data_IF_971102495773
#
_entry.id   IF_971102495773
#
_cell.length_a   1.000
_cell.length_b   1.000
_cell.length_c   1.000
_cell.angle_alpha   90.00
_cell.angle_beta   90.00
_cell.angle_gamma   90.00
#
_symmetry.space_group_name_H-M   'P 1'
#
loop_
_entity.id
_entity.type
_entity.pdbx_description
1 polymer ?
#
# COMPACT_ATOMS: atom_id res chain seq x y z
N UNK A 1 -28.05 -11.13 -44.93
CA UNK A 1 -28.47 -10.22 -43.62
C UNK A 1 -27.25 -10.68 -42.84
N UNK A 2 -26.26 -9.67 -42.84
CA UNK A 2 -24.86 -9.72 -42.17
C UNK A 2 -25.25 -9.08 -40.86
N UNK A 3 -25.14 -9.62 -40.09
CA UNK A 3 -24.88 -9.22 -38.72
C UNK A 3 -23.48 -8.43 -38.06
N UNK A 4 -23.63 -7.62 -38.26
CA UNK A 4 -22.95 -6.16 -37.85
C UNK A 4 -22.44 -6.48 -36.20
N UNK A 5 -21.38 -7.30 -35.59
CA UNK A 5 -21.01 -7.46 -34.55
C UNK A 5 -20.33 -5.96 -34.53
N UNK A 6 -20.91 -5.07 -34.14
CA UNK A 6 -19.81 -3.96 -33.62
C UNK A 6 -19.43 -4.49 -32.25
N UNK A 7 -18.53 -4.56 -32.62
CA UNK A 7 -17.75 -4.54 -31.58
C UNK A 7 -16.91 -3.20 -31.08
N UNK A 8 -17.49 -2.31 -30.40
CA UNK A 8 -17.08 -1.56 -29.90
C UNK A 8 -15.53 -1.68 -29.24
N UNK A 9 -14.68 -1.75 -29.78
CA UNK A 9 -13.12 -1.39 -29.14
C UNK A 9 -13.62 -0.60 -28.14
N UNK A 10 -13.44 -0.91 -27.04
CA UNK A 10 -13.11 -0.15 -25.47
C UNK A 10 -12.00 0.54 -25.74
N UNK A 11 -11.72 1.48 -25.86
CA UNK A 11 -10.36 2.75 -25.90
C UNK A 11 -9.58 2.33 -24.47
N UNK A 12 -8.75 2.07 -24.59
CA UNK A 12 -7.98 1.69 -22.94
C UNK A 12 -7.47 3.23 -23.18
N UNK A 13 -7.93 3.45 -22.01
CA UNK A 13 -7.21 4.53 -20.84
C UNK A 13 -5.53 4.88 -20.92
N UNK A 14 -5.11 5.13 -21.93
CA UNK A 14 -3.43 5.24 -22.03
C UNK A 14 -2.84 5.73 -20.51
N UNK A 15 -3.19 6.65 -20.33
CA UNK A 15 -2.78 7.79 -19.48
C UNK A 15 -3.04 6.77 -18.22
N UNK A 16 -3.95 5.87 -17.92
CA UNK A 16 -4.61 5.01 -16.88
C UNK A 16 -3.33 3.98 -16.89
N UNK A 17 -2.94 3.48 -18.41
CA UNK A 17 -2.48 2.16 -18.58
C UNK A 17 -0.70 2.92 -17.99
N UNK A 18 -0.20 3.85 -18.59
CA UNK A 18 0.84 4.37 -18.00
C UNK A 18 1.12 4.51 -16.49
N UNK A 19 -0.27 5.24 -15.92
CA UNK A 19 0.15 5.14 -14.34
C UNK A 19 0.46 4.00 -13.79
N UNK A 20 -0.62 3.12 -14.00
CA UNK A 20 -0.47 1.29 -13.34
C UNK A 20 0.88 1.22 -13.89
N UNK A 21 1.74 1.37 -14.90
CA UNK A 21 3.01 0.74 -15.55
C UNK A 21 4.04 1.35 -13.99
N UNK A 22 3.83 2.88 -14.11
CA UNK A 22 5.03 3.76 -13.35
C UNK A 22 4.92 3.64 -11.97
N UNK A 23 3.69 3.41 -11.31
CA UNK A 23 3.43 2.49 -9.97
C UNK A 23 3.67 1.31 -9.65
N UNK A 24 3.74 0.42 -10.30
CA UNK A 24 4.40 -1.33 -10.11
C UNK A 24 5.90 -0.70 -9.73
N UNK A 25 6.67 -0.28 -11.73
CA UNK A 25 8.11 0.12 -11.49
C UNK A 25 8.37 0.87 -10.64
N UNK A 26 7.85 1.96 -9.57
CA UNK A 26 8.00 2.59 -8.60
C UNK A 26 8.47 1.96 -7.11
N UNK A 27 7.36 0.68 -7.07
CA UNK A 27 7.29 0.08 -6.35
C UNK A 27 8.41 -1.38 -5.85
N UNK A 28 8.57 -1.73 -7.27
CA UNK A 28 9.84 -2.37 -7.71
C UNK A 28 11.07 -1.65 -7.42
N UNK A 29 11.39 -0.30 -7.96
CA UNK A 29 12.11 0.51 -7.86
C UNK A 29 12.57 0.84 -5.98
N UNK A 30 11.67 0.54 -5.40
CA UNK A 30 11.92 0.67 -4.40
C UNK A 30 12.49 -0.23 -3.30
N UNK A 31 12.49 -1.32 -3.83
CA UNK A 31 13.55 -2.60 -3.52
C UNK A 31 14.97 -2.54 -3.88
N UNK A 32 14.77 -1.75 -4.67
CA UNK A 32 16.54 -1.40 -4.96
C UNK A 32 17.02 -0.35 -4.38
N UNK A 33 16.60 0.63 -3.79
CA UNK A 33 17.39 1.62 -2.73
C UNK A 33 18.28 0.66 -1.78
N UNK A 34 18.40 -0.28 -1.17
CA UNK A 34 18.85 -0.90 -0.50
C UNK A 34 20.49 -1.24 -1.23
N UNK A 35 20.18 -1.42 -2.66
CA UNK A 35 21.66 -1.55 -3.63
C UNK A 35 22.95 -0.37 -3.39
N UNK A 36 22.06 0.65 -3.43
CA UNK A 36 22.99 2.42 -3.63
C UNK A 36 23.03 3.11 -2.00
N UNK A 37 22.12 2.78 -1.16
CA UNK A 37 22.02 3.13 0.13
C UNK A 37 23.99 3.34 0.53
N UNK A 38 24.63 2.34 0.34
CA UNK A 38 25.40 2.46 0.27
C UNK A 38 26.59 3.73 0.33
N UNK A 39 26.41 4.35 -0.43
CA UNK A 39 27.02 5.36 -1.31
C UNK A 39 26.51 6.69 -1.05
N UNK A 40 25.46 6.72 -0.03
CA UNK A 40 24.49 8.19 -0.13
C UNK A 40 24.75 8.47 1.28
N UNK A 41 24.96 9.45 1.59
CA UNK A 41 24.74 10.12 3.64
C UNK A 41 23.48 9.49 3.93
N UNK A 42 24.06 8.77 4.92
CA UNK A 42 23.08 8.22 5.68
C UNK A 42 21.55 8.95 5.98
N UNK A 43 21.57 10.18 6.44
CA UNK A 43 20.51 10.93 6.48
C UNK A 43 19.77 11.17 5.25
N UNK A 44 20.02 11.37 4.79
CA UNK A 44 19.93 11.58 3.26
C UNK A 44 19.24 9.95 2.43
N UNK A 45 19.56 8.52 2.66
CA UNK A 45 19.06 7.91 2.14
C UNK A 45 17.87 7.75 3.01
N UNK A 46 17.51 8.18 4.97
CA UNK A 46 16.41 8.10 5.48
C UNK A 46 15.75 8.52 5.06
N UNK A 47 15.69 9.92 4.39
CA UNK A 47 14.55 10.85 3.73
C UNK A 47 14.44 9.89 2.70
N UNK A 48 14.94 9.86 1.68
CA UNK A 48 14.60 9.22 0.39
C UNK A 48 13.67 7.84 0.48
N UNK A 49 14.35 7.10 1.55
CA UNK A 49 13.38 6.11 1.66
C UNK A 49 11.74 6.37 2.31
N UNK A 50 12.16 7.32 3.22
CA UNK A 50 10.08 7.56 4.14
C UNK A 50 9.91 8.36 2.66
N UNK A 51 10.47 9.21 1.91
CA UNK A 51 9.75 10.32 0.95
C UNK A 51 9.46 9.74 -0.61
N UNK A 52 10.50 8.34 -1.10
CA UNK A 52 9.98 7.86 -2.16
C UNK A 52 8.71 7.86 -2.76
N UNK A 53 7.93 6.70 -2.04
CA UNK A 53 6.37 6.30 -2.50
C UNK A 53 5.62 7.75 -2.59
N UNK A 54 6.00 8.31 -1.58
CA UNK A 54 4.98 9.42 -0.99
C UNK A 54 5.14 10.75 -2.17
N UNK A 55 6.12 10.90 -2.65
CA UNK A 55 6.81 11.69 -3.76
C UNK A 55 6.31 11.39 -5.06
N UNK A 56 6.78 9.97 -4.89
CA UNK A 56 6.93 9.43 -6.91
C UNK A 56 5.15 9.41 -6.87
N UNK A 57 4.66 8.47 -6.07
CA UNK A 57 3.23 8.38 -6.47
C UNK A 57 2.34 9.87 -6.31
N UNK A 58 2.45 10.54 -5.51
CA UNK A 58 1.86 11.16 -5.79
C UNK A 58 2.02 12.29 -6.97
N UNK A 59 3.37 12.57 -7.31
CA UNK A 59 3.22 12.94 -8.83
C UNK A 59 2.60 12.24 -10.03
N UNK A 60 2.82 10.91 -9.82
CA UNK A 60 2.29 9.76 -10.84
C UNK A 60 0.66 9.98 -10.92
N UNK A 61 -0.06 9.99 -9.31
CA UNK A 61 -1.44 10.59 -9.27
C UNK A 61 -1.80 11.84 -9.86
N UNK A 62 -0.72 12.61 -9.34
CA UNK A 62 -1.07 13.89 -10.30
C UNK A 62 -1.31 14.53 -11.65
N UNK A 63 -0.48 13.95 -12.54
CA UNK A 63 -0.34 14.12 -13.70
C UNK A 63 -0.91 12.88 -14.92
N UNK A 64 -1.06 11.97 -13.90
CA UNK A 64 -2.04 10.59 -14.77
C UNK A 64 -3.17 10.45 -14.62
N UNK A 65 -3.56 10.50 -13.20
CA UNK A 65 -4.67 10.53 -12.77
C UNK A 65 -5.77 11.54 -12.25
N UNK A 66 -4.72 12.69 -12.28
CA UNK A 66 -5.33 13.78 -12.08
C UNK A 66 -6.46 14.08 -10.87
N UNK A 67 -7.45 14.98 -11.12
CA UNK A 67 -8.31 15.56 -10.09
C UNK A 67 -8.83 14.59 -9.44
N UNK A 68 -9.49 12.65 -9.60
CA UNK A 68 -9.99 11.61 -8.33
C UNK A 68 -8.60 11.60 -7.70
N UNK A 69 -7.21 11.87 -8.17
CA UNK A 69 -6.15 11.36 -7.07
C UNK A 69 -5.99 12.52 -6.02
N UNK A 70 -6.58 13.69 -6.34
CA UNK A 70 -6.48 14.87 -5.47
C UNK A 70 -7.75 15.28 -4.64
N UNK A 71 -8.84 14.39 -5.23
CA UNK A 71 -10.01 14.68 -4.21
C UNK A 71 -9.75 13.67 -2.87
N UNK A 72 -9.04 12.42 -3.17
CA UNK A 72 -8.89 11.91 -1.83
C UNK A 72 -8.55 12.41 -0.50
N UNK A 73 -7.76 13.78 -0.89
CA UNK A 73 -6.88 14.45 0.14
C UNK A 73 -7.92 15.39 0.43
N UNK A 74 -9.02 15.60 0.26
CA UNK A 74 -10.42 16.58 0.60
C UNK A 74 -11.18 16.31 1.52
N UNK A 75 -11.59 15.00 1.95
CA UNK A 75 -12.48 13.96 2.35
C UNK A 75 -11.85 13.46 3.62
N UNK A 76 -13.01 13.80 4.64
CA UNK A 76 -12.13 13.03 5.87
C UNK A 76 -13.48 12.25 7.15
N UNK A 77 -13.92 11.36 7.17
CA UNK A 77 -15.10 10.79 7.59
C UNK A 77 -14.76 9.29 9.05
N UNK A 78 -15.02 10.49 10.04
CA UNK A 78 -14.79 10.23 11.06
C UNK A 78 -15.73 8.46 11.14
N UNK A 79 -16.61 8.58 10.86
CA UNK A 79 -17.52 7.06 11.27
C UNK A 79 -16.89 6.19 10.32
N UNK A 80 -16.58 5.92 9.61
CA UNK A 80 -15.50 4.94 8.88
C UNK A 80 -14.19 5.05 9.68
N UNK A 81 -13.69 6.12 9.89
CA UNK A 81 -12.34 6.18 11.30
C UNK A 81 -12.60 4.59 12.34
N UNK A 82 -13.92 5.13 12.70
CA UNK A 82 -14.68 4.57 14.48
C UNK A 82 -14.12 2.76 14.29
N UNK A 83 -14.81 2.42 13.22
CA UNK A 83 -14.91 1.21 12.78
C UNK A 83 -13.83 0.58 12.18
N UNK A 84 -13.20 1.22 11.39
CA UNK A 84 -11.96 0.87 9.85
C UNK A 84 -10.53 0.77 11.01
N UNK A 85 -10.37 1.54 12.36
CA UNK A 85 -9.67 1.21 13.32
C UNK A 85 -9.40 0.05 13.91
N UNK A 86 -10.29 -0.10 14.73
CA UNK A 86 -10.29 -1.33 15.41
C UNK A 86 -9.91 -3.03 14.30
N UNK A 87 -11.22 -2.21 13.37
CA UNK A 87 -10.84 -3.91 12.34
C UNK A 87 -9.64 -3.91 11.89
N UNK A 88 -8.82 -2.81 11.35
CA UNK A 88 -7.63 -3.18 11.18
C UNK A 88 -6.28 -4.10 11.86
N UNK A 89 -6.93 -3.72 13.24
CA UNK A 89 -6.20 -4.39 14.69
C UNK A 89 -6.45 -5.62 14.35
N UNK A 90 -7.95 -5.83 14.60
CA UNK A 90 -8.55 -7.61 14.44
C UNK A 90 -7.98 -8.11 13.20
N UNK A 91 -8.02 -7.89 12.28
CA UNK A 91 -7.91 -8.40 10.70
C UNK A 91 -6.45 -9.05 10.72
N UNK A 92 -5.52 -7.83 11.22
CA UNK A 92 -3.80 -8.31 10.85
C UNK A 92 -3.24 -8.58 12.26
N UNK A 93 -4.10 -8.98 13.43
CA UNK A 93 -3.73 -9.70 14.29
C UNK A 93 -4.42 -12.01 14.03
N UNK A 94 -5.60 -11.00 13.40
CA UNK A 94 -5.87 -12.67 13.30
C UNK A 94 -5.59 -13.49 12.10
N UNK A 95 -4.72 -12.28 11.06
CA UNK A 95 -4.01 -12.91 10.02
C UNK A 95 -2.49 -13.23 10.63
N UNK A 96 -2.28 -13.06 11.19
CA UNK A 96 -0.89 -13.23 11.37
C UNK A 96 -1.12 -14.63 12.39
N UNK A 97 -2.54 -14.77 13.32
CA UNK A 97 -2.38 -16.17 14.03
C UNK A 97 -3.01 -17.06 13.61
N UNK A 98 -3.46 -16.86 12.22
CA UNK A 98 -3.84 -18.03 11.51
C UNK A 98 -2.75 -18.27 10.77
N UNK A 99 -1.99 -17.70 10.04
CA UNK A 99 -0.81 -17.99 9.86
C UNK A 99 0.20 -19.16 10.37
N UNK A 100 0.48 -18.25 11.95
CA UNK A 100 1.46 -18.67 12.87
C UNK A 100 0.76 -20.97 12.97
N UNK A 101 -0.70 -20.72 13.07
CA UNK A 101 -1.60 -21.78 13.48
C UNK A 101 -1.22 -23.11 12.20
N UNK A 102 -1.24 -22.87 11.02
CA UNK A 102 -0.95 -23.45 10.00
C UNK A 102 0.43 -24.03 9.07
N UNK A 103 0.97 -22.94 9.56
CA UNK A 103 2.77 -23.07 8.93
C UNK A 103 3.77 -23.34 10.21
N UNK A 104 4.42 -22.56 11.11
CA UNK A 104 5.34 -22.26 11.23
C UNK A 104 5.67 -21.22 11.97
N UNK A 105 6.51 -20.33 12.95
CA UNK A 105 6.43 -18.62 13.48
C UNK A 105 6.91 -18.05 12.30
N UNK A 106 6.02 -16.93 11.91
CA UNK A 106 6.60 -16.38 11.01
C UNK A 106 7.84 -15.54 10.97
N UNK A 107 8.71 -15.63 9.91
CA UNK A 107 9.92 -14.76 9.61
C UNK A 107 9.74 -13.84 10.41
N UNK A 108 10.62 -12.91 11.21
CA UNK A 108 10.72 -11.95 11.51
C UNK A 108 10.68 -11.00 10.77
N UNK A 109 9.94 -9.53 9.66
CA UNK A 109 10.38 -8.63 9.20
C UNK A 109 11.43 -7.67 9.95
N UNK A 110 12.04 -7.62 8.69
CA UNK A 110 13.60 -6.55 8.47
C UNK A 110 13.39 -5.42 9.61
N UNK A 111 12.72 -4.96 9.66
CA UNK A 111 12.12 -3.23 10.17
C UNK A 111 12.62 -4.15 11.63
N UNK A 112 11.89 -5.12 12.35
CA UNK A 112 12.08 -5.17 13.78
C UNK A 112 13.53 -5.13 13.99
N UNK A 113 15.13 -4.91 13.45
CA UNK A 113 16.13 -5.32 13.70
C UNK A 113 16.22 -3.18 13.78
N UNK A 114 16.12 -2.68 13.09
CA UNK A 114 15.99 -1.18 12.79
C UNK A 114 14.97 -0.66 13.31
N UNK A 115 13.76 -0.45 14.08
CA UNK A 115 12.96 -0.09 14.59
C UNK A 115 13.11 0.75 15.47
N UNK A 116 12.74 2.32 15.88
CA UNK A 116 13.46 2.91 17.20
C UNK A 116 12.05 3.81 17.17
N UNK A 117 12.09 4.73 18.15
CA UNK A 117 11.14 5.56 18.55
C UNK A 117 11.10 6.71 17.82
N UNK A 118 12.59 7.33 17.05
CA UNK A 118 12.34 8.24 15.89
C UNK A 118 12.19 7.63 14.50
N UNK A 119 12.19 6.51 14.43
CA UNK A 119 11.63 6.09 13.34
C UNK A 119 10.01 6.17 13.31
N UNK A 120 9.60 5.22 14.10
CA UNK A 120 8.27 5.82 13.83
C UNK A 120 7.41 7.17 14.05
N UNK A 121 8.15 8.33 15.10
CA UNK A 121 7.52 9.68 15.09
C UNK A 121 8.18 10.13 13.58
N UNK A 122 9.00 9.81 12.90
CA UNK A 122 9.29 10.78 11.87
C UNK A 122 9.78 9.78 10.49
N UNK A 123 9.52 9.05 10.12
CA UNK A 123 9.79 8.09 9.11
C UNK A 123 8.47 7.82 8.60
N UNK A 124 8.32 6.55 9.12
CA UNK A 124 6.59 6.01 9.85
C UNK A 124 5.87 6.30 8.79
N UNK A 125 5.58 7.55 9.51
CA UNK A 125 4.11 8.88 8.93
C UNK A 125 4.09 8.77 7.48
N UNK A 126 5.37 9.19 6.69
CA UNK A 126 5.52 9.62 5.78
C UNK A 126 5.89 8.43 4.63
N UNK A 127 6.32 7.70 5.00
CA UNK A 127 6.56 6.27 4.28
C UNK A 127 4.83 5.57 4.30
N UNK A 128 4.19 5.41 5.63
CA UNK A 128 3.13 4.54 4.99
C UNK A 128 2.13 6.14 4.22
N UNK A 129 2.05 6.87 4.29
CA UNK A 129 1.48 8.09 3.44
C UNK A 129 1.89 7.37 2.11
N UNK A 130 3.01 7.20 1.33
CA UNK A 130 3.10 6.70 0.31
C UNK A 130 2.91 5.34 -0.15
N UNK A 131 2.81 4.25 1.15
CA UNK A 131 2.06 3.35 0.66
C UNK A 131 1.07 3.23 0.31
N UNK A 132 -0.06 4.26 1.02
CA UNK A 132 -1.34 4.60 0.94
C UNK A 132 -1.46 5.02 -0.54
N UNK A 133 -0.60 6.31 -0.77
CA UNK A 133 -0.95 6.77 -2.58
C UNK A 133 -0.55 5.73 -3.67
N UNK A 134 0.54 4.81 -2.80
CA UNK A 134 0.61 3.69 -4.52
C UNK A 134 -0.23 2.51 -4.28
N UNK A 135 -1.16 2.20 -3.86
CA UNK A 135 -2.40 1.33 -3.36
C UNK A 135 -3.36 1.91 -3.89
N UNK A 136 -3.97 3.26 -3.81
CA UNK A 136 -5.18 4.05 -3.96
C UNK A 136 -4.78 4.52 -5.48
N UNK A 137 -3.92 5.00 -5.60
CA UNK A 137 -3.79 5.43 -7.23
C UNK A 137 -3.22 4.19 -8.51
N UNK A 138 -3.28 2.75 -7.56
CA UNK A 138 -2.85 1.52 -8.57
C UNK A 138 -4.74 1.06 -8.87
N UNK A 139 -5.28 1.17 -7.94
CA UNK A 139 -6.76 1.48 -7.60
C UNK A 139 -7.20 2.20 -8.92
N UNK A 140 -7.19 3.33 -8.49
CA UNK A 140 -7.85 4.23 -9.20
C UNK A 140 -7.52 4.40 -11.09
N UNK A 141 -6.03 3.77 -11.26
CA UNK A 141 -5.45 3.54 -12.50
C UNK A 141 -6.72 2.28 -13.18
N UNK A 142 -6.76 1.24 -12.17
CA UNK A 142 -7.00 -0.25 -12.64
C UNK A 142 -8.82 -0.09 -12.77
N UNK A 143 -9.39 1.02 -11.92
CA UNK A 143 -10.84 1.37 -12.36
C UNK A 143 -11.27 2.09 -13.28
N UNK A 144 -10.14 2.80 -13.79
CA UNK A 144 -10.48 4.17 -15.22
C UNK A 144 -9.96 2.98 -16.23
N UNK A 145 -9.39 1.84 -16.21
CA UNK A 145 -9.30 0.40 -17.32
C UNK A 145 -10.40 -0.01 -17.07
N UNK A 146 -11.34 0.17 -15.89
CA UNK A 146 -12.73 -0.58 -16.57
C UNK A 146 -12.61 -1.83 -15.09
N UNK A 147 -11.77 -2.18 -14.50
CA UNK A 147 -12.07 -2.98 -13.62
C UNK A 147 -13.23 -2.66 -12.28
N UNK A 148 -14.05 -3.50 -12.04
CA UNK A 148 -14.89 -3.48 -10.43
C UNK A 148 -13.60 -3.02 -9.49
N UNK A 149 -13.90 -2.03 -8.21
CA UNK A 149 -13.70 -2.07 -7.28
C UNK A 149 -12.59 -3.47 -6.00
N UNK A 150 -13.58 -4.67 -6.40
CA UNK A 150 -13.59 -5.91 -5.15
C UNK A 150 -12.15 -6.46 -6.22
N UNK A 151 -12.38 -6.24 -7.54
CA UNK A 151 -11.25 -6.65 -8.32
C UNK A 151 -9.90 -6.11 -8.44
N UNK A 152 -9.65 -4.61 -8.57
CA UNK A 152 -8.65 -3.62 -8.06
C UNK A 152 -8.05 -3.56 -6.80
N UNK A 153 -8.82 -3.61 -6.03
CA UNK A 153 -8.66 -3.76 -4.71
C UNK A 153 -7.63 -5.38 -4.34
N UNK A 154 -8.32 -6.34 -4.34
CA UNK A 154 -7.31 -7.59 -5.20
C UNK A 154 -5.90 -7.68 -5.69
N UNK A 155 -5.93 -6.75 -7.03
CA UNK A 155 -4.73 -6.81 -7.58
C UNK A 155 -3.97 -5.99 -6.76
N UNK A 156 -4.20 -5.10 -6.25
CA UNK A 156 -3.51 -4.00 -5.66
C UNK A 156 -2.73 -4.84 -3.94
N UNK A 157 -3.92 -5.41 -3.26
CA UNK A 157 -3.23 -5.94 -2.24
C UNK A 157 -2.11 -7.36 -2.40
N UNK A 158 -2.21 -7.85 -3.55
CA UNK A 158 -1.47 -8.88 -4.16
C UNK A 158 0.19 -8.12 -4.58
N UNK A 159 -0.21 -7.37 -5.47
CA UNK A 159 0.70 -6.21 -5.46
C UNK A 159 1.62 -5.77 -4.25
N UNK A 160 1.22 -5.37 -3.48
CA UNK A 160 1.42 -4.78 -2.13
C UNK A 160 1.97 -5.31 -1.27
N UNK A 161 1.41 -6.78 -1.48
CA UNK A 161 2.11 -7.98 -0.73
C UNK A 161 3.80 -8.39 -1.25
N UNK A 162 3.52 -8.33 -2.73
CA UNK A 162 4.90 -9.10 -3.41
C UNK A 162 6.05 -8.00 -3.01
N UNK A 163 5.35 -6.52 -3.46
CA UNK A 163 6.76 -5.63 -2.99
C UNK A 163 7.39 -5.77 -1.70
N UNK A 164 6.35 -6.55 -0.90
CA UNK A 164 7.32 -6.37 0.84
C UNK A 164 8.01 -8.20 1.24
N UNK A 165 8.17 -8.80 -0.35
CA UNK A 165 9.00 -10.06 -0.61
C UNK A 165 10.32 -10.01 0.42
N UNK A 166 10.99 -8.98 0.02
CA UNK A 166 12.50 -9.15 0.66
C UNK A 166 12.12 -9.30 2.57
N UNK A 167 11.66 -8.31 2.54
CA UNK A 167 11.14 -8.12 4.04
C UNK A 167 10.78 -9.06 5.06
N UNK A 168 10.34 -10.11 4.14
CA UNK A 168 9.92 -11.47 5.27
C UNK A 168 10.74 -12.55 4.14
N UNK A 169 12.09 -12.27 4.24
CA UNK A 169 12.69 -13.87 3.38
C UNK A 169 12.46 -14.28 2.58
N UNK A 170 11.42 -13.87 1.55
CA UNK A 170 10.98 -14.44 0.17
C UNK A 170 10.23 -15.81 0.89
N UNK A 171 9.07 -15.04 1.41
CA UNK A 171 8.32 -16.47 2.15
C UNK A 171 6.84 -15.85 1.41
N UNK A 172 6.25 -15.88 0.01
CA UNK A 172 5.43 -15.12 -0.45
C UNK A 172 3.70 -15.92 0.73
N UNK A 173 3.53 -16.83 1.23
CA UNK A 173 2.62 -17.39 1.60
C UNK A 173 2.21 -16.46 3.26
N UNK A 174 3.53 -16.61 3.57
CA UNK A 174 3.26 -15.49 4.76
C UNK A 174 2.50 -14.21 4.26
N UNK A 175 3.42 -13.16 3.15
CA UNK A 175 2.70 -12.14 2.27
C UNK A 175 0.97 -12.27 2.24
N UNK A 176 0.49 -13.10 1.77
CA UNK A 176 -0.59 -13.39 0.96
C UNK A 176 -1.50 -14.02 2.74
N UNK A 177 -0.99 -14.11 3.51
CA UNK A 177 -2.20 -14.33 4.53
C UNK A 177 -2.20 -13.34 5.44
N UNK A 178 -0.54 -12.57 5.85
CA UNK A 178 -0.75 -11.62 6.53
C UNK A 178 -0.42 -10.08 6.38
N UNK A 179 -0.27 -9.92 4.59
CA UNK A 179 -0.38 -8.61 4.36
C UNK A 179 -1.83 -8.43 3.75
N UNK A 180 -2.13 -9.40 2.57
CA UNK A 180 -2.89 -9.39 1.97
C UNK A 180 -4.54 -8.86 2.53
N UNK A 181 -4.60 -9.65 3.44
CA UNK A 181 -6.23 -9.38 4.12
C UNK A 181 -6.36 -7.60 4.71
N UNK A 182 -5.03 -7.17 5.50
CA UNK A 182 -4.99 -6.20 6.09
C UNK A 182 -5.25 -5.23 4.70
N UNK A 183 -4.81 -4.82 3.56
CA UNK A 183 -4.46 -4.43 2.63
C UNK A 183 -6.21 -4.28 1.82
N UNK A 184 -6.41 -5.63 1.74
CA UNK A 184 -7.82 -5.48 1.34
C UNK A 184 -8.91 -4.59 2.17
N UNK A 185 -8.38 -4.75 3.21
CA UNK A 185 -9.15 -3.76 4.66
C UNK A 185 -9.25 -2.31 4.20
N UNK A 186 -7.96 -2.02 4.33
CA UNK A 186 -7.17 -0.45 4.20
C UNK A 186 -8.10 0.22 2.65
N UNK A 187 -7.80 -0.64 1.57
CA UNK A 187 -8.92 -0.21 0.08
C UNK A 187 -9.99 0.00 0.54
N UNK A 188 -11.02 -1.12 1.23
CA UNK A 188 -12.07 -0.78 1.67
C UNK A 188 -12.72 0.39 2.63
N UNK A 189 -11.94 0.38 3.81
CA UNK A 189 -11.96 2.02 4.41
C UNK A 189 -11.56 2.80 3.72
N UNK A 190 -10.63 3.05 2.56
CA UNK A 190 -10.72 3.82 1.71
C UNK A 190 -11.46 4.32 0.74
N UNK A 191 -11.99 3.32 0.28
CA UNK A 191 -13.41 3.27 -0.71
C UNK A 191 -14.05 3.97 0.20
N UNK A 192 -15.02 3.70 1.46
CA UNK A 192 -16.17 4.30 1.86
C UNK A 192 -15.58 5.47 3.52
N UNK A 193 -14.20 5.90 2.90
CA UNK A 193 -14.43 7.32 3.53
C UNK A 193 -13.58 8.25 2.32
N UNK A 194 -14.07 7.99 1.25
CA UNK A 194 -13.19 8.83 -0.20
C UNK A 194 -11.87 9.23 0.48
N UNK A 195 -11.29 8.83 1.65
CA UNK A 195 -10.31 9.91 2.13
C UNK A 195 -9.01 8.59 2.55
N UNK A 196 -7.65 9.68 1.67
CA UNK A 196 -6.53 9.09 2.19
C UNK A 196 -6.26 9.01 3.67
N UNK A 197 -6.53 9.92 4.17
CA UNK A 197 -6.02 10.12 5.66
C UNK A 197 -6.85 9.31 6.51
N UNK A 198 -8.32 8.74 5.85
CA UNK A 198 -9.04 8.10 7.34
C UNK A 198 -8.21 6.63 7.29
N UNK A 199 -7.49 6.07 5.48
CA UNK A 199 -7.23 4.89 6.12
C UNK A 199 -5.66 4.90 6.06
N UNK A 200 -4.90 5.72 5.76
CA UNK A 200 -3.58 6.00 6.66
C UNK A 200 -3.30 6.30 8.07
N UNK A 201 -4.26 6.71 8.89
CA UNK A 201 -4.88 6.81 10.16
C UNK A 201 -4.84 5.00 10.74
N UNK A 202 -5.92 4.59 10.10
CA UNK A 202 -5.77 3.16 10.25
C UNK A 202 -4.56 2.39 10.32
N UNK A 203 -4.01 2.52 8.70
CA UNK A 203 -2.81 2.01 8.31
C UNK A 203 -1.49 2.44 9.48
N UNK A 204 -1.20 3.16 10.24
CA UNK A 204 -0.35 3.75 10.92
C UNK A 204 -0.52 3.23 12.29
N UNK A 205 -2.04 3.41 12.68
CA UNK A 205 -2.19 2.90 13.98
C UNK A 205 -1.97 1.56 14.21
N UNK A 206 -2.10 0.60 13.03
CA UNK A 206 -2.15 -0.81 13.04
C UNK A 206 -0.39 -1.24 13.10
N UNK A 207 0.07 -0.48 12.18
CA UNK A 207 2.29 -0.44 12.37
C UNK A 207 2.54 0.05 13.71
N UNK A 208 1.84 0.72 14.36
CA UNK A 208 2.60 1.24 15.34
C UNK A 208 2.34 0.36 16.82
N UNK A 209 0.69 -0.47 16.49
CA UNK A 209 0.53 -1.27 17.65
C UNK A 209 1.77 -2.80 17.00
N UNK A 210 1.64 -2.88 15.86
CA UNK A 210 2.52 -4.35 15.14
C UNK A 210 3.92 -3.91 16.10
N UNK A 211 4.35 -2.50 15.84
CA UNK A 211 5.93 -2.43 16.08
C UNK A 211 6.54 -1.72 17.60
N UNK A 212 5.37 -1.98 18.59
CA UNK A 212 5.25 -1.80 19.59
C UNK A 212 5.93 -3.57 20.47
N UNK A 213 5.70 -4.55 20.06
CA UNK A 213 6.89 -5.77 20.66
C UNK A 213 8.18 -5.77 20.21
N UNK A 214 8.66 -4.91 19.41
CA UNK A 214 9.63 -4.92 18.68
C UNK A 214 10.39 -3.97 19.22
N UNK A 215 10.03 -2.46 19.53
CA UNK A 215 10.73 -1.74 20.55
C UNK A 215 11.11 -1.97 21.79
N UNK A 216 10.36 -3.19 22.24
CA UNK A 216 10.42 -3.33 23.75
C UNK A 216 11.27 -4.74 24.38
N UNK A 217 11.79 -5.31 23.05
CA UNK A 217 12.97 -7.10 22.65
C UNK A 217 14.59 -6.32 23.34
#
# INVERSE_FOLDING_TARGET
>A
METKLMQTEKKIDSKSLLALGLLIISGILYQCIAFIAGNIPELLTKIFEASWNLVLCGIIGYYFLGKISLEQFKHFKIKTLLWGLPLAIIVGMGSNAIYGYIFEPPTTNSVAQVISVSMILFRVPFMLMGEELICTNTIIALQKLGLKFGTASIICSVLFALWHIPAYGFVPMQLLITIVPVRLLLNYIWKNSKSVWVSWICHLAFDIIGFLPMLFK
#
